data_IF_906300111217
#
_entry.id   IF_906300111217
#
_cell.length_a   1.000
_cell.length_b   1.000
_cell.length_c   1.000
_cell.angle_alpha   90.00
_cell.angle_beta   90.00
_cell.angle_gamma   90.00
#
_symmetry.space_group_name_H-M   'P 1'
#
loop_
_entity.id
_entity.type
_entity.pdbx_description
1 polymer ?
#
# COMPACT_ATOMS: atom_id res chain seq x y z
N UNK A 1 -19.23 18.14 -5.34
CA UNK A 1 -18.49 18.10 -6.88
C UNK A 1 -17.63 19.13 -7.13
N UNK A 2 -17.92 20.03 -6.99
CA UNK A 2 -16.45 21.21 -6.82
C UNK A 2 -15.01 20.92 -6.35
N UNK A 3 -15.42 20.21 -5.54
CA UNK A 3 -13.85 19.95 -4.37
C UNK A 3 -13.14 18.22 -4.99
N UNK A 4 -14.42 17.57 -5.77
CA UNK A 4 -13.76 16.87 -6.35
C UNK A 4 -12.87 17.35 -7.98
N UNK A 5 -13.65 17.93 -8.33
CA UNK A 5 -13.13 18.73 -9.95
C UNK A 5 -11.26 19.45 -9.42
N UNK A 6 -11.77 20.56 -8.37
CA UNK A 6 -10.08 20.99 -7.52
C UNK A 6 -9.39 20.39 -7.45
N UNK A 7 -9.48 18.93 -6.84
CA UNK A 7 -8.49 17.67 -6.59
C UNK A 7 -8.13 17.71 -8.02
N UNK A 8 -8.88 17.20 -9.13
CA UNK A 8 -8.73 16.51 -10.12
C UNK A 8 -7.74 17.33 -10.83
N UNK A 9 -7.85 18.80 -10.87
CA UNK A 9 -7.53 19.93 -11.40
C UNK A 9 -6.11 20.38 -10.77
N UNK A 10 -5.92 19.81 -9.12
CA UNK A 10 -4.58 19.95 -8.92
C UNK A 10 -3.75 18.97 -9.35
N UNK A 11 -4.14 17.83 -9.24
CA UNK A 11 -3.16 16.26 -9.50
C UNK A 11 -3.38 16.40 -11.17
N UNK A 12 -3.89 16.70 -11.99
CA UNK A 12 -3.01 16.87 -13.25
C UNK A 12 -2.38 18.16 -13.43
N UNK A 13 -2.21 18.87 -12.80
CA UNK A 13 -1.08 20.49 -12.60
C UNK A 13 0.22 20.14 -11.94
N UNK A 14 -0.03 18.91 -11.05
CA UNK A 14 1.44 18.27 -10.17
C UNK A 14 2.11 17.34 -10.94
N UNK A 15 1.20 16.60 -11.56
CA UNK A 15 1.65 15.71 -13.16
C UNK A 15 2.49 15.97 -13.67
N UNK A 16 1.87 17.16 -14.77
CA UNK A 16 2.41 18.03 -15.56
C UNK A 16 3.88 18.75 -15.60
N UNK A 17 3.73 19.00 -14.19
CA UNK A 17 4.90 19.59 -13.68
C UNK A 17 5.78 18.30 -12.95
N UNK A 18 6.20 16.94 -13.35
CA UNK A 18 6.51 15.82 -13.27
C UNK A 18 6.94 15.95 -11.53
N UNK A 19 6.27 16.35 -10.84
CA UNK A 19 6.13 16.51 -9.04
C UNK A 19 6.58 15.21 -8.14
N UNK A 20 5.14 14.37 -8.95
CA UNK A 20 4.88 13.81 -7.80
C UNK A 20 5.27 12.15 -8.93
N UNK A 21 5.56 10.87 -7.63
CA UNK A 21 6.21 9.89 -7.74
C UNK A 21 4.88 8.93 -8.21
N UNK A 22 3.42 8.93 -7.00
CA UNK A 22 2.66 8.09 -7.37
C UNK A 22 1.61 8.60 -7.28
N UNK A 23 0.12 8.52 -7.10
CA UNK A 23 -1.46 9.12 -6.87
C UNK A 23 -2.22 7.63 -6.53
N UNK A 24 -2.76 7.45 -5.73
CA UNK A 24 -3.83 6.61 -5.29
C UNK A 24 -5.38 6.99 -5.31
N UNK A 25 -6.05 6.95 -5.06
CA UNK A 25 -7.54 7.15 -4.79
C UNK A 25 -7.83 6.69 -3.34
N UNK A 26 -8.33 7.24 -2.54
CA UNK A 26 -9.02 6.55 -1.41
C UNK A 26 -10.30 5.98 -1.30
N UNK A 27 -10.74 4.71 -1.90
CA UNK A 27 -11.96 4.75 -2.12
C UNK A 27 -12.26 3.09 -0.96
N UNK A 28 -12.74 2.29 -1.48
CA UNK A 28 -13.04 0.71 -0.57
C UNK A 28 -11.79 0.73 0.02
N UNK A 29 -11.87 0.61 1.18
CA UNK A 29 -11.04 0.52 2.57
C UNK A 29 -9.99 1.04 2.81
N UNK A 30 -10.48 2.62 2.67
CA UNK A 30 -9.92 3.77 2.90
C UNK A 30 -8.56 3.59 3.27
N UNK A 31 -8.05 4.67 3.49
CA UNK A 31 -6.57 5.15 3.42
C UNK A 31 -5.57 3.90 3.48
N UNK A 32 -5.86 3.12 4.17
CA UNK A 32 -4.81 1.95 4.61
C UNK A 32 -5.16 1.05 3.43
N UNK A 33 -5.71 0.89 3.21
CA UNK A 33 -5.61 -0.18 1.60
C UNK A 33 -5.57 0.48 0.31
N UNK A 34 -5.44 2.53 -0.06
CA UNK A 34 -4.98 2.82 -0.61
C UNK A 34 -3.45 2.74 -0.77
N UNK A 35 -2.72 2.85 0.83
CA UNK A 35 -1.06 3.01 0.85
C UNK A 35 -1.22 0.83 0.56
N UNK A 36 -1.72 0.08 0.45
CA UNK A 36 -0.92 -1.06 0.45
C UNK A 36 -1.04 -1.24 -1.58
N UNK A 37 -2.05 -0.90 -1.69
CA UNK A 37 -2.77 -0.94 -3.48
C UNK A 37 -1.33 -0.32 -4.18
N UNK A 38 -1.22 1.06 -3.58
CA UNK A 38 0.07 1.87 -4.07
C UNK A 38 0.99 0.83 -4.07
N UNK A 39 1.57 0.27 -3.10
CA UNK A 39 3.13 -0.34 -2.59
C UNK A 39 2.83 -2.09 -3.81
N UNK A 40 1.95 -2.11 -3.44
CA UNK A 40 1.83 -3.49 -4.15
C UNK A 40 2.63 -3.57 -5.67
N UNK A 41 2.76 -2.78 -6.46
CA UNK A 41 3.17 -2.96 -8.39
C UNK A 41 4.78 -2.71 -7.77
N UNK A 42 5.25 -1.87 -7.02
CA UNK A 42 6.68 -1.85 -6.92
C UNK A 42 7.05 -2.74 -5.96
N UNK A 43 6.78 -3.14 -4.81
CA UNK A 43 7.15 -3.76 -3.80
C UNK A 43 7.50 -2.92 -2.86
N UNK A 44 7.02 -1.89 -2.79
CA UNK A 44 7.35 -0.82 -2.16
C UNK A 44 6.61 -0.69 -0.50
N UNK A 45 7.30 -0.32 0.94
CA UNK A 45 6.68 0.30 2.00
C UNK A 45 6.48 1.03 1.97
N UNK A 46 5.92 1.41 3.90
CA UNK A 46 5.44 2.59 3.96
C UNK A 46 5.73 2.92 6.10
N UNK A 47 6.17 4.15 6.43
CA UNK A 47 6.17 4.48 7.23
C UNK A 47 5.69 5.32 7.57
N UNK A 48 4.20 5.39 8.40
CA UNK A 48 3.31 6.21 8.57
C UNK A 48 2.42 6.22 9.76
N UNK A 49 2.07 7.34 10.43
CA UNK A 49 1.55 7.65 10.87
C UNK A 49 0.20 9.13 10.97
N UNK A 50 -0.78 8.67 12.15
CA UNK A 50 -1.76 9.47 11.93
C UNK A 50 -1.51 11.06 12.41
N UNK A 51 -2.04 11.96 11.53
CA UNK A 51 -1.43 13.20 11.76
C UNK A 51 -2.33 14.01 12.95
N UNK A 52 -3.60 13.57 12.79
CA UNK A 52 -4.79 14.08 13.49
C UNK A 52 -5.68 13.84 14.51
N UNK A 53 -4.92 13.73 15.86
CA UNK A 53 -5.35 12.85 17.20
C UNK A 53 -6.60 13.03 17.59
N UNK A 54 -7.53 14.11 16.77
CA UNK A 54 -8.89 14.10 17.15
C UNK A 54 -9.52 13.15 16.71
N UNK A 55 -9.37 12.82 15.67
CA UNK A 55 -9.88 11.21 14.70
C UNK A 55 -9.39 10.53 15.13
N UNK A 56 -10.65 9.17 15.78
CA UNK A 56 -10.45 7.93 15.97
C UNK A 56 -9.53 7.00 15.12
N UNK A 57 -8.96 6.18 15.29
CA UNK A 57 -7.62 5.81 14.71
C UNK A 57 -9.07 4.76 13.63
N UNK A 58 -9.54 4.14 13.87
CA UNK A 58 -10.10 3.23 12.88
C UNK A 58 -11.18 4.35 11.77
N UNK A 59 -11.61 5.31 12.45
CA UNK A 59 -12.02 6.40 11.06
C UNK A 59 -10.88 7.23 10.61
N UNK A 60 -9.54 7.13 10.64
CA UNK A 60 -8.97 7.98 9.88
C UNK A 60 -8.39 6.75 9.02
N UNK A 61 -7.76 5.62 9.33
CA UNK A 61 -7.30 4.61 8.86
C UNK A 61 -8.53 3.84 7.66
N UNK A 62 -9.46 3.64 8.30
CA UNK A 62 -10.74 2.71 7.82
C UNK A 62 -11.56 3.97 6.91
N UNK A 63 -11.79 5.26 6.99
CA UNK A 63 -12.36 6.05 6.67
C UNK A 63 -12.51 6.06 5.53
N UNK A 64 -13.62 5.79 4.87
CA UNK A 64 -14.23 6.32 3.04
C UNK A 64 -14.68 7.29 2.77
N UNK A 65 -14.37 8.27 1.94
CA UNK A 65 -14.69 9.31 2.08
C UNK A 65 -14.09 10.01 0.17
N UNK A 66 -15.01 10.58 -0.18
CA UNK A 66 -14.68 10.71 -1.65
C UNK A 66 -13.90 12.19 -1.44
N UNK A 67 -13.06 12.72 -2.30
CA UNK A 67 -12.38 13.24 -2.97
C UNK A 67 -10.83 13.79 -2.22
N UNK A 68 -10.37 12.36 -1.95
CA UNK A 68 -9.28 12.48 -1.30
C UNK A 68 -8.39 11.43 -2.25
N UNK A 69 -7.07 11.57 -1.95
CA UNK A 69 -6.31 10.72 -2.88
C UNK A 69 -4.52 10.78 -1.94
N UNK A 70 -4.10 9.90 -1.64
CA UNK A 70 -3.10 9.53 -1.67
C UNK A 70 -1.44 9.48 -2.17
N UNK A 71 -0.35 11.06 -2.48
CA UNK A 71 0.39 11.36 -3.19
C UNK A 71 1.83 11.00 -2.96
N UNK A 72 2.60 10.34 -3.38
CA UNK A 72 4.00 10.25 -3.28
C UNK A 72 4.86 11.33 -3.97
N UNK A 73 6.26 12.22 -3.51
CA UNK A 73 7.03 12.85 -4.14
C UNK A 73 8.24 12.38 -3.56
N UNK A 74 9.36 13.22 -4.75
CA UNK A 74 10.76 12.49 -4.12
C UNK A 74 11.50 14.21 -3.07
N UNK A 75 12.03 13.99 -2.13
CA UNK A 75 12.44 15.00 -1.39
C UNK A 75 12.74 16.36 -2.00
N UNK A 76 12.95 16.05 -2.98
CA UNK A 76 13.65 17.67 -3.72
C UNK A 76 12.16 18.28 -4.06
N UNK A 77 11.34 17.39 -4.68
CA UNK A 77 9.88 18.04 -5.06
C UNK A 77 8.92 18.54 -4.08
N UNK A 78 9.17 18.03 -2.74
CA UNK A 78 8.63 18.33 -1.64
C UNK A 78 8.06 19.66 -0.84
N UNK A 79 8.87 20.35 -1.49
CA UNK A 79 9.14 21.66 -0.95
C UNK A 79 8.11 22.57 -1.99
N UNK A 80 8.21 22.19 -3.06
CA UNK A 80 7.27 22.67 -4.70
C UNK A 80 6.01 22.13 -4.63
N UNK A 81 6.01 20.65 -4.72
CA UNK A 81 4.28 20.16 -4.05
C UNK A 81 3.61 21.20 -3.21
N UNK A 82 4.25 21.19 -1.66
CA UNK A 82 3.86 21.76 -0.90
C UNK A 82 2.83 23.21 -1.11
N UNK A 83 3.84 23.64 -1.49
CA UNK A 83 3.97 25.14 -2.12
C UNK A 83 2.32 25.55 -2.98
N UNK A 84 2.75 24.44 -3.70
CA UNK A 84 1.02 24.31 -5.42
C UNK A 84 0.32 23.79 -4.36
N UNK A 85 0.14 23.27 -4.11
CA UNK A 85 -0.82 22.74 -2.70
C UNK A 85 -1.38 23.82 -1.82
N UNK A 86 -0.71 24.70 -1.52
CA UNK A 86 -1.31 25.77 -0.60
C UNK A 86 -1.24 26.94 -1.50
N UNK A 87 -0.74 27.29 -2.85
CA UNK A 87 -1.22 28.01 -3.88
C UNK A 87 -2.98 27.62 -4.39
N UNK A 88 -2.88 26.73 -4.59
CA UNK A 88 -4.20 26.14 -4.91
C UNK A 88 -5.62 25.59 -3.84
N UNK A 89 -5.13 26.15 -2.65
CA UNK A 89 -5.91 26.45 -1.48
C UNK A 89 -6.43 24.68 -1.32
N UNK A 90 -5.89 23.30 -1.67
CA UNK A 90 -6.12 22.12 -1.17
C UNK A 90 -5.73 22.03 -0.33
N UNK A 91 -6.59 21.32 0.86
CA UNK A 91 -6.26 20.63 2.48
C UNK A 91 -5.52 19.27 1.85
N UNK A 92 -4.13 19.44 2.76
CA UNK A 92 -2.92 18.17 2.97
C UNK A 92 -2.67 18.10 3.91
N UNK A 93 -2.57 16.52 4.35
CA UNK A 93 -1.94 16.20 5.29
C UNK A 93 -0.55 15.22 5.09
N UNK A 94 0.45 15.34 5.85
CA UNK A 94 1.48 14.60 5.94
C UNK A 94 1.12 13.37 6.58
N UNK A 95 1.48 11.90 6.11
CA UNK A 95 1.01 10.66 6.56
C UNK A 95 2.51 10.50 7.20
N UNK A 96 3.56 10.34 6.25
CA UNK A 96 4.72 9.64 6.64
C UNK A 96 5.88 9.42 4.98
N UNK A 97 6.81 8.45 5.06
CA UNK A 97 7.60 8.26 4.03
C UNK A 97 7.24 7.13 3.17
N UNK A 98 7.94 6.54 2.22
CA UNK A 98 7.97 5.32 1.55
C UNK A 98 8.85 4.50 1.82
N UNK A 99 8.94 3.35 1.96
CA UNK A 99 10.56 3.05 2.53
C UNK A 99 10.65 1.68 0.79
N UNK A 100 11.64 0.52 1.15
CA UNK A 100 12.11 -0.71 0.08
C UNK A 100 11.37 -1.17 0.41
N UNK A 101 10.56 -1.85 1.21
CA UNK A 101 9.60 -2.76 1.57
C UNK A 101 8.75 -3.04 2.65
N UNK A 102 9.66 -2.37 3.50
CA UNK A 102 8.86 -2.36 5.16
C UNK A 102 7.45 -1.54 5.32
N UNK A 103 6.85 -2.46 6.32
CA UNK A 103 5.57 -1.56 6.83
C UNK A 103 5.81 -1.49 7.98
N UNK A 104 5.71 -0.29 8.42
CA UNK A 104 5.94 0.46 9.83
C UNK A 104 4.36 1.57 10.02
N UNK A 105 3.43 0.90 10.61
CA UNK A 105 2.29 1.51 11.10
C UNK A 105 1.97 1.92 12.57
N UNK A 106 1.95 3.75 12.83
CA UNK A 106 1.91 3.74 14.06
C UNK A 106 3.36 3.38 15.04
N UNK A 107 4.30 3.65 13.97
CA UNK A 107 5.51 2.56 15.31
C UNK A 107 5.67 1.35 15.29
N UNK A 108 5.05 0.76 14.63
CA UNK A 108 4.61 -0.83 14.67
C UNK A 108 4.94 -1.53 13.59
N UNK A 109 6.01 -2.51 13.34
CA UNK A 109 6.06 -2.89 12.09
C UNK A 109 5.53 -3.83 11.98
N UNK A 110 4.82 -4.13 10.24
CA UNK A 110 3.57 -5.07 10.13
C UNK A 110 4.16 -5.80 9.17
N UNK A 111 5.55 -6.29 8.70
CA UNK A 111 6.43 -7.31 8.03
C UNK A 111 6.44 -6.46 6.95
N UNK A 112 6.40 -7.62 5.92
CA UNK A 112 6.97 -6.78 4.39
C UNK A 112 6.05 -6.59 3.36
N UNK A 113 6.04 -5.65 2.50
CA UNK A 113 4.80 -5.36 1.48
C UNK A 113 4.40 -6.64 0.60
N UNK A 114 5.12 -7.71 0.16
CA UNK A 114 5.03 -8.65 -0.47
C UNK A 114 4.15 -9.57 0.61
N UNK A 115 4.12 -9.97 1.33
CA UNK A 115 3.21 -10.73 2.43
C UNK A 115 2.00 -10.64 2.45
N UNK A 116 1.97 -9.10 2.54
CA UNK A 116 0.68 -8.23 2.40
C UNK A 116 -0.13 -8.36 1.30
N UNK A 117 0.58 -8.06 0.01
CA UNK A 117 -0.12 -8.22 -1.51
C UNK A 117 -0.38 -9.69 -1.49
N UNK A 118 0.12 -10.57 -1.28
CA UNK A 118 0.08 -12.69 -1.13
C UNK A 118 -1.26 -12.90 -0.79
N UNK A 119 -1.38 -12.27 0.49
CA UNK A 119 -2.91 -12.07 1.34
C UNK A 119 -3.84 -11.45 0.78
N UNK A 120 -3.47 -9.98 0.05
CA UNK A 120 -4.44 -9.66 -0.88
C UNK A 120 -4.64 -9.94 -1.78
N UNK A 121 -4.08 -10.76 -3.38
CA UNK A 121 -4.44 -11.47 -4.14
C UNK A 121 -5.10 -12.95 -3.72
N UNK A 122 -4.96 -13.77 -3.17
CA UNK A 122 -5.16 -15.09 -2.91
C UNK A 122 -5.85 -15.02 -1.73
N UNK A 123 -6.99 -14.10 -1.32
CA UNK A 123 -7.93 -13.61 -0.01
C UNK A 123 -9.13 -14.61 -0.65
N UNK A 124 -9.46 -14.20 -1.71
CA UNK A 124 -11.06 -14.95 -2.64
C UNK A 124 -10.81 -15.98 -2.79
N UNK A 125 -9.46 -16.47 -3.28
CA UNK A 125 -8.99 -18.04 -3.82
C UNK A 125 -9.16 -19.15 -2.86
N UNK A 126 -9.11 -18.78 -1.80
CA UNK A 126 -8.49 -18.94 -0.33
C UNK A 126 -9.71 -19.53 0.47
N UNK A 127 -10.54 -18.48 0.56
CA UNK A 127 -12.14 -18.48 0.21
C UNK A 127 -13.00 -19.76 -0.39
N UNK A 128 -12.87 -19.65 -2.02
CA UNK A 128 -13.52 -20.07 -2.64
C UNK A 128 -13.23 -21.32 -3.31
N UNK A 129 -11.91 -21.77 -3.43
CA UNK A 129 -11.08 -23.39 -3.06
C UNK A 129 -11.71 -24.23 -2.67
N UNK A 130 -12.06 -24.08 -1.17
CA UNK A 130 -12.77 -25.84 -0.56
C UNK A 130 -14.12 -25.87 -1.40
N UNK A 131 -15.06 -24.91 -1.36
CA UNK A 131 -15.82 -24.66 -1.84
C UNK A 131 -16.36 -25.21 -3.87
N UNK A 132 -15.52 -25.11 -3.67
CA UNK A 132 -15.37 -25.69 -5.73
C UNK A 132 -14.55 -27.18 -5.69
N UNK A 133 -14.14 -27.27 -4.31
CA UNK A 133 -13.35 -28.71 -4.18
C UNK A 133 -14.58 -29.81 -4.23
N UNK A 134 -16.16 -29.63 -3.80
CA UNK A 134 -16.99 -30.50 -3.59
C UNK A 134 -17.85 -31.00 -4.74
N UNK A 135 -17.59 -30.84 -6.06
CA UNK A 135 -18.31 -31.33 -6.98
C UNK A 135 -17.75 -32.95 -7.11
N UNK A 136 -16.76 -33.27 -6.45
CA UNK A 136 -16.01 -35.05 -6.60
C UNK A 136 -15.32 -35.33 -5.60
N UNK A 137 -16.42 -36.34 -5.07
CA UNK A 137 -16.62 -37.01 -3.79
C UNK A 137 -15.04 -37.38 -3.40
N UNK A 138 -14.66 -37.03 -2.07
CA UNK A 138 -13.97 -37.69 -0.83
C UNK A 138 -13.65 -37.16 0.61
N UNK A 139 -14.18 -38.16 1.51
CA UNK A 139 -13.55 -36.92 3.11
C UNK A 139 -12.38 -36.75 3.11
N UNK A 140 -12.28 -35.43 3.46
CA UNK A 140 -11.05 -35.13 4.44
C UNK A 140 -10.84 -35.34 5.63
N UNK A 141 -10.02 -36.08 5.94
CA UNK A 141 -9.43 -36.81 6.88
C UNK A 141 -9.23 -35.37 8.42
N UNK A 142 -10.12 -35.26 9.30
CA UNK A 142 -9.87 -34.26 10.09
C UNK A 142 -7.96 -34.13 10.63
N UNK A 143 -7.75 -33.00 10.56
CA UNK A 143 -6.39 -32.21 10.97
C UNK A 143 -5.56 -33.12 12.44
N UNK A 144 -5.44 -34.18 12.99
CA UNK A 144 -4.33 -34.68 13.67
C UNK A 144 -3.33 -33.70 13.45
N UNK A 145 -2.73 -33.23 14.68
CA UNK A 145 -1.40 -32.66 14.72
C UNK A 145 -0.53 -33.53 14.32
N UNK A 146 0.42 -32.61 13.57
CA UNK A 146 1.99 -32.44 13.83
C UNK A 146 2.94 -33.87 12.33
N UNK A 147 3.27 -33.15 11.29
CA UNK A 147 4.78 -33.98 11.26
C UNK A 147 5.21 -33.00 10.10
N UNK A 148 6.23 -32.70 10.20
CA UNK A 148 6.60 -31.72 8.67
C UNK A 148 6.92 -32.73 7.89
N UNK A 149 6.54 -31.98 6.77
CA UNK A 149 6.65 -32.23 4.83
C UNK A 149 6.67 -30.95 4.25
N UNK A 150 7.92 -31.48 3.33
CA UNK A 150 8.85 -30.63 2.36
C UNK A 150 7.40 -30.09 1.43
N UNK A 151 7.67 -28.89 1.81
CA UNK A 151 6.59 -27.54 0.18
C UNK A 151 7.51 -26.44 -0.19
N UNK A 152 7.94 -26.87 -1.45
CA UNK A 152 8.71 -26.11 -2.63
C UNK A 152 9.07 -24.68 -1.58
N UNK A 153 10.56 -24.53 -2.31
CA UNK A 153 10.84 -23.52 -2.11
C UNK A 153 11.23 -22.25 -3.07
N UNK A 154 9.66 -21.06 -2.82
CA UNK A 154 9.77 -20.29 -3.58
C UNK A 154 10.90 -19.20 -3.16
N UNK A 155 11.64 -19.66 -2.36
CA UNK A 155 12.65 -18.18 -2.21
C UNK A 155 13.60 -18.58 -2.88
N UNK A 156 14.01 -19.30 -4.09
CA UNK A 156 15.02 -18.98 -4.79
C UNK A 156 14.72 -18.29 -6.50
N UNK A 157 13.32 -17.98 -6.23
CA UNK A 157 13.13 -16.93 -8.20
C UNK A 157 13.10 -15.62 -6.87
N UNK A 158 12.57 -15.33 -5.84
CA UNK A 158 12.16 -13.90 -5.29
C UNK A 158 13.82 -13.66 -4.98
N UNK A 159 14.78 -14.39 -4.34
CA UNK A 159 16.34 -14.06 -4.28
C UNK A 159 16.82 -13.93 -5.56
N UNK A 160 16.64 -14.59 -6.92
CA UNK A 160 16.88 -14.28 -8.16
C UNK A 160 17.15 -12.58 -8.53
N UNK A 161 15.81 -12.19 -8.49
CA UNK A 161 15.58 -10.70 -8.39
C UNK A 161 15.94 -9.93 -7.93
N UNK A 162 15.85 -10.10 -5.70
CA UNK A 162 16.40 -9.37 -4.93
C UNK A 162 18.20 -9.33 -5.51
N UNK A 163 18.85 -10.33 -5.81
CA UNK A 163 20.21 -10.10 -6.14
C UNK A 163 20.75 -9.42 -7.11
N UNK A 164 19.80 -8.90 -8.41
CA UNK A 164 19.97 -8.46 -9.50
C UNK A 164 19.77 -6.55 -9.09
N UNK A 165 18.92 -6.20 -7.96
CA UNK A 165 19.49 -4.75 -7.78
C UNK A 165 20.36 -4.57 -7.28
N UNK A 166 21.58 -4.64 -7.12
CA UNK A 166 22.76 -4.17 -6.47
C UNK A 166 23.09 -2.83 -7.43
N UNK A 167 22.48 -1.50 -7.08
CA UNK A 167 22.90 -0.48 -7.39
C UNK A 167 23.11 0.54 -5.91
N UNK A 168 24.10 0.45 -5.73
CA UNK A 168 24.35 1.51 -4.45
C UNK A 168 23.79 3.05 -4.67
N UNK A 169 23.10 3.54 -4.35
CA UNK A 169 23.35 5.09 -3.53
C UNK A 169 23.44 5.43 -2.09
N UNK A 170 24.90 5.94 -1.87
CA UNK A 170 25.74 6.28 -0.97
C UNK A 170 24.89 7.77 -1.04
N UNK A 171 24.76 8.40 0.23
CA UNK A 171 24.85 9.81 0.51
C UNK A 171 23.82 10.03 1.82
N UNK A 172 24.67 10.82 2.66
CA UNK A 172 23.41 11.75 3.71
C UNK A 172 22.65 12.90 3.64
#
# INVERSE_FOLDING_TARGET
MEEEFRLQETIKQLIKKKLLQSVHDISEGGLITALFESGFHRGLGFDVQQSATNIRKDAYWFGEAQSRVVISCTLKNAEEVLSQLKELNVPYEYLGIVTDNNIDMEGEYWGHIYEWKELYNTAIERMLAPTLKEEGGQETPALKGGERGETKNYKEEAAKEALTLKGEVKGV
#
